data_IF_584337174646
#
_entry.id   IF_584337174646
#
_cell.length_a   1.000
_cell.length_b   1.000
_cell.length_c   1.000
_cell.angle_alpha   90.00
_cell.angle_beta   90.00
_cell.angle_gamma   90.00
#
_symmetry.space_group_name_H-M   'P 1'
#
loop_
_entity.id
_entity.type
_entity.pdbx_description
1 polymer ?
#
# COMPACT_ATOMS: atom_id res chain seq x y z
N UNK A 1 -13.49 -24.68 15.07
CA UNK A 1 -12.18 -25.34 16.08
C UNK A 1 -11.18 -24.54 15.45
N UNK A 2 -10.26 -24.75 16.50
CA UNK A 2 -8.67 -23.81 15.95
C UNK A 2 -8.20 -25.18 15.34
N UNK A 3 -7.14 -24.85 14.31
CA UNK A 3 -6.64 -25.81 13.64
C UNK A 3 -5.45 -26.89 14.39
N UNK A 4 -5.21 -27.74 14.50
CA UNK A 4 -4.63 -28.51 15.06
C UNK A 4 -3.06 -28.67 14.83
N UNK A 5 -1.76 -28.15 15.52
CA UNK A 5 -0.50 -28.13 14.70
C UNK A 5 0.24 -29.34 14.16
N UNK A 6 0.65 -29.30 13.45
CA UNK A 6 1.53 -30.68 12.49
C UNK A 6 2.64 -30.41 12.89
N UNK A 7 3.38 -31.04 13.54
CA UNK A 7 4.77 -30.96 14.05
C UNK A 7 6.22 -31.01 12.56
N UNK A 8 5.38 -32.03 11.83
CA UNK A 8 6.24 -31.99 10.39
C UNK A 8 5.97 -31.02 9.31
N UNK A 9 4.94 -30.14 9.44
CA UNK A 9 4.69 -28.86 8.99
C UNK A 9 5.29 -27.86 9.21
N UNK A 10 5.58 -28.21 10.60
CA UNK A 10 6.16 -26.48 11.59
C UNK A 10 7.45 -26.70 11.69
N UNK A 11 8.23 -28.32 11.36
CA UNK A 11 9.16 -28.12 11.07
C UNK A 11 10.11 -27.97 9.75
N UNK A 12 9.42 -27.41 8.72
CA UNK A 12 9.54 -27.50 7.40
C UNK A 12 9.35 -25.88 8.02
N UNK A 13 8.75 -25.20 8.13
CA UNK A 13 8.76 -23.34 8.19
C UNK A 13 9.77 -23.05 8.98
N UNK A 14 10.14 -23.76 10.37
CA UNK A 14 11.48 -23.12 10.24
C UNK A 14 12.27 -23.62 10.11
N UNK A 15 12.63 -24.75 9.39
CA UNK A 15 13.67 -24.98 8.00
C UNK A 15 13.86 -24.22 6.84
N UNK A 16 12.65 -23.56 6.42
CA UNK A 16 12.91 -22.95 5.39
C UNK A 16 13.20 -21.55 5.92
N UNK A 17 12.69 -21.33 6.78
CA UNK A 17 13.08 -19.74 7.94
C UNK A 17 14.31 -19.71 7.72
N UNK A 18 15.43 -20.49 8.50
CA UNK A 18 16.89 -20.64 8.29
C UNK A 18 17.24 -20.33 7.16
N UNK A 19 16.97 -21.48 5.98
CA UNK A 19 17.29 -21.52 4.43
C UNK A 19 17.38 -19.45 3.84
N UNK A 20 15.92 -19.16 3.93
CA UNK A 20 15.65 -17.67 3.76
C UNK A 20 16.60 -16.68 4.75
N UNK A 21 16.85 -16.63 5.66
CA UNK A 21 17.48 -15.97 6.43
C UNK A 21 19.16 -15.90 5.67
N UNK A 22 19.91 -17.18 5.66
CA UNK A 22 21.21 -16.96 5.17
C UNK A 22 21.03 -17.01 3.66
N UNK A 23 20.22 -16.79 2.60
CA UNK A 23 19.68 -16.20 1.78
C UNK A 23 19.77 -14.38 1.46
N UNK A 24 19.70 -13.89 2.95
CA UNK A 24 19.55 -12.54 2.93
C UNK A 24 17.68 -12.26 2.85
N UNK A 25 16.92 -12.89 2.89
CA UNK A 25 15.46 -12.37 2.52
C UNK A 25 15.04 -12.66 3.84
N UNK A 26 15.38 -11.88 4.74
CA UNK A 26 14.49 -11.55 6.17
C UNK A 26 13.05 -11.54 6.30
N UNK A 27 12.60 -10.58 5.10
CA UNK A 27 10.77 -10.45 5.11
C UNK A 27 10.28 -12.20 4.76
N UNK A 28 10.73 -13.03 3.95
CA UNK A 28 10.30 -14.47 4.13
C UNK A 28 10.94 -14.99 5.08
N UNK A 29 12.21 -15.12 5.99
CA UNK A 29 12.60 -15.57 7.00
C UNK A 29 11.59 -15.42 8.15
N UNK A 30 11.28 -14.17 8.40
CA UNK A 30 10.43 -14.00 9.47
C UNK A 30 8.58 -14.23 9.42
N UNK A 31 8.48 -14.51 7.66
CA UNK A 31 6.98 -14.56 7.70
C UNK A 31 6.86 -16.38 7.75
N UNK A 32 7.89 -16.92 7.81
CA UNK A 32 8.28 -18.90 7.91
C UNK A 32 8.23 -19.07 9.04
N UNK A 33 8.57 -18.19 10.18
CA UNK A 33 9.60 -18.24 11.74
C UNK A 33 7.99 -17.99 11.99
N UNK A 34 7.27 -16.85 12.00
CA UNK A 34 5.62 -16.69 11.80
C UNK A 34 4.80 -17.93 11.75
N UNK A 35 4.67 -18.27 10.91
CA UNK A 35 4.07 -19.63 10.33
C UNK A 35 4.49 -21.01 10.96
N UNK A 36 5.97 -21.08 11.71
CA UNK A 36 6.44 -22.04 12.48
C UNK A 36 5.73 -21.75 13.94
N UNK A 37 5.65 -20.66 14.47
CA UNK A 37 5.09 -20.24 15.76
C UNK A 37 3.61 -20.56 15.54
N UNK A 38 2.87 -20.36 14.45
CA UNK A 38 1.48 -20.83 14.70
C UNK A 38 1.08 -22.06 14.64
N UNK A 39 2.00 -22.82 14.14
CA UNK A 39 2.29 -24.31 13.94
C UNK A 39 1.88 -24.73 15.83
N UNK A 40 2.92 -24.12 16.69
CA UNK A 40 2.97 -24.50 17.73
C UNK A 40 1.78 -23.71 18.79
N UNK A 41 1.50 -22.95 18.47
CA UNK A 41 0.56 -21.81 19.17
C UNK A 41 -0.74 -22.80 18.54
N UNK A 42 -1.08 -23.01 17.97
CA UNK A 42 -2.13 -24.03 17.34
C UNK A 42 -2.50 -25.33 18.05
N UNK A 43 -1.37 -25.68 18.94
CA UNK A 43 -1.81 -26.74 20.14
C UNK A 43 -1.60 -28.23 19.39
N UNK A 44 -1.31 -29.10 20.04
CA UNK A 44 -1.67 -30.37 19.97
C UNK A 44 -0.10 -31.03 19.49
N UNK A 45 1.27 -30.53 19.59
CA UNK A 45 2.62 -30.86 18.95
C UNK A 45 2.69 -31.25 20.93
N UNK A 46 3.10 -32.54 20.91
CA UNK A 46 3.69 -32.48 22.35
C UNK A 46 4.78 -33.38 22.47
N UNK A 47 5.37 -33.85 23.78
CA UNK A 47 6.82 -34.15 23.65
C UNK A 47 7.97 -33.98 23.27
N UNK A 48 8.27 -34.97 22.76
CA UNK A 48 9.99 -34.86 21.74
C UNK A 48 9.71 -33.44 20.80
N UNK A 49 8.77 -33.49 19.95
CA UNK A 49 8.53 -32.59 18.73
C UNK A 49 8.19 -31.40 19.18
N UNK A 50 7.72 -31.48 20.19
CA UNK A 50 7.44 -30.16 20.99
C UNK A 50 8.99 -29.37 21.31
N UNK A 51 9.44 -30.27 21.94
CA UNK A 51 10.65 -29.71 22.41
C UNK A 51 11.73 -29.57 21.54
N UNK A 52 11.98 -30.53 20.55
CA UNK A 52 12.79 -29.86 19.02
C UNK A 52 12.64 -28.57 18.58
N UNK A 53 11.06 -28.77 18.02
CA UNK A 53 10.99 -27.43 17.40
C UNK A 53 10.78 -25.60 18.52
N UNK A 54 11.25 -26.18 20.05
CA UNK A 54 11.04 -24.81 20.47
C UNK A 54 12.57 -24.72 20.42
N UNK A 55 13.74 -25.13 20.27
CA UNK A 55 14.81 -25.33 20.06
C UNK A 55 14.83 -24.26 18.47
N UNK A 56 14.86 -25.47 17.81
CA UNK A 56 14.50 -24.81 16.40
C UNK A 56 14.15 -22.87 16.38
N UNK A 57 13.47 -22.51 17.00
CA UNK A 57 12.44 -21.45 17.25
C UNK A 57 13.32 -20.21 17.69
N UNK A 58 13.89 -20.79 19.13
CA UNK A 58 14.97 -20.21 19.51
C UNK A 58 16.11 -20.35 18.68
N UNK A 59 16.57 -20.75 18.15
CA UNK A 59 17.84 -20.68 17.09
C UNK A 59 17.31 -19.07 15.95
N UNK A 60 16.41 -19.79 15.22
CA UNK A 60 15.43 -18.86 14.93
C UNK A 60 15.21 -16.97 14.97
N UNK A 61 14.31 -17.09 16.61
CA UNK A 61 14.84 -15.98 17.15
C UNK A 61 16.11 -15.36 17.37
N UNK A 62 17.23 -15.90 17.84
CA UNK A 62 18.49 -15.40 17.97
C UNK A 62 18.89 -15.26 16.80
N UNK A 63 19.16 -15.49 15.63
CA UNK A 63 19.41 -15.12 14.42
C UNK A 63 18.55 -13.60 14.03
N UNK A 64 17.63 -13.41 13.82
CA UNK A 64 16.72 -12.63 13.76
C UNK A 64 16.44 -11.29 14.78
N UNK A 65 16.95 -11.52 15.81
CA UNK A 65 17.02 -10.22 16.87
C UNK A 65 18.52 -9.71 16.73
N UNK A 66 19.31 -10.56 16.23
CA UNK A 66 20.64 -9.55 15.56
C UNK A 66 21.40 -9.17 14.22
N UNK A 67 19.59 -9.02 13.35
CA UNK A 67 19.61 -8.14 12.38
C UNK A 67 19.02 -6.96 12.69
N UNK A 68 20.00 -6.21 11.92
CA UNK A 68 19.93 -4.31 12.63
C UNK A 68 18.29 -4.12 12.75
N UNK A 69 17.66 -4.50 10.64
CA UNK A 69 16.32 -3.77 10.59
C UNK A 69 15.56 -4.65 11.57
N UNK A 70 15.32 -6.20 11.88
CA UNK A 70 14.50 -7.14 12.76
C UNK A 70 14.26 -6.17 14.48
N UNK A 71 15.82 -6.00 14.66
CA UNK A 71 16.14 -5.59 16.13
C UNK A 71 15.81 -3.87 16.11
N UNK A 72 15.81 -3.09 15.26
CA UNK A 72 15.25 -1.86 15.25
C UNK A 72 13.75 -1.77 15.22
N UNK A 73 12.98 -2.33 14.26
CA UNK A 73 11.58 -2.82 14.39
C UNK A 73 10.73 -3.63 15.84
N UNK A 74 11.85 -4.39 16.26
CA UNK A 74 11.43 -5.11 17.54
C UNK A 74 11.36 -4.27 18.90
N UNK A 75 12.71 -3.44 19.00
CA UNK A 75 12.47 -2.26 19.95
C UNK A 75 11.48 -1.60 19.97
N UNK A 76 10.88 -0.84 18.96
CA UNK A 76 10.35 0.24 19.00
C UNK A 76 8.44 -0.44 19.14
N UNK A 77 8.29 -1.58 19.63
CA UNK A 77 7.07 -2.68 19.92
C UNK A 77 7.38 -3.03 21.29
N UNK A 78 8.58 -3.29 21.79
CA UNK A 78 8.47 -4.45 23.23
C UNK A 78 9.88 -3.80 23.53
N UNK A 79 10.14 -3.42 24.65
CA UNK A 79 11.66 -2.75 25.63
C UNK A 79 12.40 -4.37 25.74
N UNK A 80 11.88 -5.24 25.47
CA UNK A 80 12.67 -6.58 25.73
C UNK A 80 13.18 -6.91 24.14
N UNK A 81 12.72 -6.29 22.90
CA UNK A 81 12.77 -6.58 21.53
C UNK A 81 12.27 -8.23 21.07
N UNK A 82 13.20 -9.09 20.17
CA UNK A 82 12.45 -9.87 19.57
C UNK A 82 12.59 -10.95 20.74
N UNK A 83 11.81 -12.13 21.62
CA UNK A 83 12.61 -12.63 22.41
C UNK A 83 11.41 -14.12 22.39
N UNK A 84 12.32 -14.86 22.93
CA UNK A 84 11.33 -16.12 22.90
C UNK A 84 10.88 -16.84 24.20
N UNK A 85 9.83 -16.73 24.80
CA UNK A 85 9.65 -17.31 26.36
C UNK A 85 8.76 -18.71 26.02
N UNK A 86 8.73 -20.06 26.86
CA UNK A 86 8.08 -21.36 26.49
C UNK A 86 6.51 -20.35 27.39
N UNK A 87 5.37 -20.98 26.18
CA UNK A 87 4.32 -20.81 26.88
C UNK A 87 3.69 -18.73 26.61
N UNK A 88 5.02 -18.58 25.57
CA UNK A 88 4.74 -16.94 24.78
C UNK A 88 4.40 -17.07 23.13
N UNK A 89 4.12 -18.42 22.63
CA UNK A 89 3.99 -18.39 21.52
C UNK A 89 3.24 -17.32 21.02
N UNK A 90 2.20 -17.19 21.32
CA UNK A 90 1.17 -16.10 20.86
C UNK A 90 1.40 -14.28 20.93
N UNK A 91 2.36 -14.50 22.02
CA UNK A 91 3.20 -13.01 22.30
C UNK A 91 3.71 -13.14 21.26
N UNK A 92 4.67 -13.93 20.92
CA UNK A 92 5.98 -14.37 19.41
C UNK A 92 5.33 -13.82 18.29
N UNK A 93 4.28 -14.42 18.21
CA UNK A 93 3.62 -14.47 17.18
C UNK A 93 2.95 -12.95 16.81
N UNK A 94 2.42 -12.35 17.89
CA UNK A 94 2.00 -11.09 17.87
C UNK A 94 2.95 -10.14 17.38
N UNK A 95 3.96 -10.07 18.10
CA UNK A 95 5.55 -9.14 17.52
C UNK A 95 6.04 -9.21 16.47
N UNK A 96 5.84 -10.38 15.78
CA UNK A 96 6.27 -11.06 14.19
C UNK A 96 5.44 -10.14 13.06
N UNK A 97 4.01 -10.47 13.67
CA UNK A 97 3.32 -10.52 13.08
C UNK A 97 3.15 -8.51 12.67
N UNK A 98 3.80 -7.69 13.88
CA UNK A 98 3.95 -6.02 13.71
C UNK A 98 5.15 -5.80 12.96
N UNK A 99 6.11 -6.36 13.20
CA UNK A 99 7.70 -6.25 12.68
C UNK A 99 7.12 -6.74 10.74
N UNK A 100 6.22 -7.68 9.98
CA UNK A 100 5.92 -8.63 9.35
C UNK A 100 5.15 -6.65 8.20
N UNK A 101 4.46 -6.65 9.52
CA UNK A 101 3.22 -5.48 8.75
C UNK A 101 4.41 -4.21 8.45
N UNK A 102 4.99 -3.70 9.38
CA UNK A 102 6.41 -2.41 9.41
C UNK A 102 6.73 -2.36 8.02
N UNK A 103 7.86 -3.83 8.20
CA UNK A 103 8.55 -3.91 6.49
C UNK A 103 7.70 -3.80 5.17
N UNK A 104 6.11 -4.18 4.99
CA UNK A 104 5.15 -4.32 4.39
C UNK A 104 4.79 -2.77 4.05
N UNK A 105 4.51 -1.98 5.01
CA UNK A 105 4.09 -0.22 5.00
C UNK A 105 5.34 -0.12 4.76
N UNK A 106 6.47 -0.46 5.00
CA UNK A 106 7.67 0.98 4.12
C UNK A 106 7.80 0.49 2.71
N UNK A 107 7.93 -0.97 2.53
CA UNK A 107 7.67 -1.13 0.83
C UNK A 107 6.92 -0.97 0.22
N UNK A 108 5.32 -0.33 0.90
CA UNK A 108 4.50 0.16 0.24
C UNK A 108 4.60 1.71 0.37
N UNK A 109 5.21 2.12 1.30
CA UNK A 109 5.15 3.91 1.63
C UNK A 109 6.15 4.09 0.08
N UNK A 110 5.63 5.11 -0.47
CA UNK A 110 6.60 5.29 -1.81
C UNK A 110 7.69 6.75 -0.63
N UNK A 111 8.74 7.06 -0.89
CA UNK A 111 9.29 7.67 -0.70
C UNK A 111 8.97 8.99 -0.62
N UNK A 112 9.25 9.64 0.57
CA UNK A 112 9.46 10.97 0.38
C UNK A 112 9.66 12.16 -1.06
N UNK A 113 10.82 11.39 -1.45
CA UNK A 113 11.71 11.82 -2.83
C UNK A 113 10.38 11.49 -3.98
N UNK A 114 9.79 10.02 -3.84
CA UNK A 114 9.35 9.69 -5.16
C UNK A 114 8.08 10.32 -5.06
N UNK A 115 7.31 10.41 -3.76
CA UNK A 115 5.96 11.25 -3.88
C UNK A 115 6.13 13.27 -4.40
N UNK A 116 7.36 13.53 -4.10
CA UNK A 116 7.35 14.61 -4.90
C UNK A 116 7.37 14.48 -5.95
N UNK A 117 8.22 14.11 -6.79
CA UNK A 117 8.56 13.96 -8.27
C UNK A 117 7.20 13.13 -8.60
N UNK A 118 6.36 12.32 -8.49
CA UNK A 118 5.14 11.90 -8.94
C UNK A 118 4.02 13.70 -8.89
N UNK A 119 4.32 13.99 -7.79
CA UNK A 119 3.26 15.49 -7.62
C UNK A 119 4.12 16.34 -8.69
N UNK A 120 5.02 16.37 -8.70
CA UNK A 120 5.79 17.49 -9.87
C UNK A 120 5.29 17.26 -11.09
N UNK A 121 5.35 15.28 -11.32
CA UNK A 121 4.71 14.92 -12.62
C UNK A 121 3.32 14.91 -12.65
N UNK A 122 2.47 14.62 -12.02
CA UNK A 122 0.91 15.66 -11.94
C UNK A 122 0.65 16.55 -12.20
N UNK A 123 1.66 17.60 -11.67
CA UNK A 123 1.06 18.88 -11.64
C UNK A 123 1.67 19.72 -13.32
N UNK A 124 3.00 19.05 -13.99
CA UNK A 124 3.48 19.28 -14.90
C UNK A 124 2.08 18.63 -16.42
N UNK A 125 1.82 17.64 -15.99
CA UNK A 125 0.95 16.87 -17.32
C UNK A 125 -0.50 18.19 -17.17
N UNK A 126 -0.83 18.24 -15.57
CA UNK A 126 -2.16 18.92 -15.70
C UNK A 126 -1.95 20.38 -16.51
N UNK A 127 -0.72 20.98 -16.66
CA UNK A 127 -0.25 22.02 -17.42
C UNK A 127 -0.22 21.64 -18.74
N UNK A 128 0.20 20.87 -19.13
CA UNK A 128 0.44 20.60 -20.77
C UNK A 128 -0.92 20.37 -21.09
N UNK A 129 -1.97 19.68 -20.82
CA UNK A 129 -3.16 19.39 -21.33
C UNK A 129 -3.92 21.07 -21.25
N UNK A 130 -3.79 21.86 -20.14
CA UNK A 130 -4.36 22.98 -19.86
C UNK A 130 -3.52 24.05 -21.41
N UNK A 131 -2.61 23.72 -21.40
CA UNK A 131 -1.65 24.81 -22.90
C UNK A 131 -2.61 23.77 -23.70
N UNK A 132 -2.44 22.87 -23.88
CA UNK A 132 -3.05 22.26 -25.12
C UNK A 132 -4.15 22.42 -25.35
N UNK A 133 -5.52 22.52 -24.43
CA UNK A 133 -6.25 23.22 -24.50
C UNK A 133 -6.55 24.54 -25.01
N UNK A 134 -5.66 25.90 -24.77
CA UNK A 134 -5.46 26.77 -25.16
C UNK A 134 -5.26 27.09 -26.88
N UNK A 135 -4.32 26.00 -26.82
CA UNK A 135 -4.20 25.85 -28.43
C UNK A 135 -5.26 25.30 -29.28
N UNK A 136 -6.45 24.19 -28.63
CA UNK A 136 -7.39 24.05 -29.10
C UNK A 136 -7.17 22.59 -29.73
N UNK A 137 -5.89 21.90 -29.00
CA UNK A 137 -5.41 20.54 -29.39
C UNK A 137 -6.13 19.90 -28.11
N UNK A 138 -7.70 19.48 -28.27
CA UNK A 138 -8.90 18.91 -27.12
C UNK A 138 -8.63 17.68 -27.03
N UNK A 139 -7.96 16.76 -28.27
CA UNK A 139 -7.47 15.03 -27.95
C UNK A 139 -6.52 15.46 -27.31
N UNK A 140 -5.14 15.86 -27.44
CA UNK A 140 -4.39 15.35 -26.92
C UNK A 140 -4.18 16.11 -25.63
N UNK A 141 -4.94 17.34 -24.99
CA UNK A 141 -5.21 17.08 -24.16
C UNK A 141 -5.74 16.37 -22.95
N UNK A 142 -6.71 15.80 -24.06
CA UNK A 142 -7.39 14.47 -22.96
C UNK A 142 -6.47 13.12 -22.61
N UNK A 143 -5.62 12.73 -23.36
CA UNK A 143 -4.16 12.14 -23.46
C UNK A 143 -3.39 12.68 -22.31
N UNK A 144 -3.04 13.87 -21.84
CA UNK A 144 -2.37 14.24 -21.03
C UNK A 144 -2.98 14.40 -19.68
N UNK A 145 -4.08 14.84 -19.81
CA UNK A 145 -4.99 14.33 -18.47
C UNK A 145 -5.41 13.05 -18.11
N UNK A 146 -5.55 12.12 -18.95
CA UNK A 146 -5.18 10.35 -18.75
C UNK A 146 -3.69 10.37 -17.71
N UNK A 147 -2.99 10.85 -18.47
CA UNK A 147 -1.80 10.57 -17.70
C UNK A 147 -1.15 11.09 -16.48
N UNK A 148 -1.88 12.31 -16.23
CA UNK A 148 -1.71 12.63 -15.06
C UNK A 148 -2.78 12.16 -13.78
N UNK A 149 -3.88 11.65 -14.34
CA UNK A 149 -4.83 10.40 -13.44
C UNK A 149 -3.99 9.22 -13.30
N UNK A 150 -2.96 8.99 -13.71
CA UNK A 150 -1.99 7.86 -13.89
C UNK A 150 -1.12 8.14 -12.04
N UNK A 151 -0.89 9.34 -11.98
CA UNK A 151 -0.05 9.98 -10.91
C UNK A 151 -0.61 10.39 -10.07
N UNK A 152 -2.00 10.35 -10.09
CA UNK A 152 -2.74 10.61 -8.86
C UNK A 152 -2.86 9.57 -8.37
N UNK A 153 -3.16 9.95 -6.36
CA UNK A 153 -3.27 9.50 -5.58
C UNK A 153 -4.53 9.75 -4.19
N UNK A 154 -4.28 11.08 -3.83
CA UNK A 154 -4.90 11.64 -3.24
C UNK A 154 -5.20 13.03 -3.00
N UNK A 155 -4.75 13.38 -4.55
CA UNK A 155 -4.57 14.99 -4.92
C UNK A 155 -6.16 15.27 -5.62
N UNK A 156 -7.30 15.35 -4.80
CA UNK A 156 -8.73 15.19 -5.06
C UNK A 156 -9.11 16.54 -6.40
N UNK A 157 -8.41 17.63 -5.89
CA UNK A 157 -8.70 18.83 -6.34
C UNK A 157 -8.37 18.90 -8.02
N UNK A 158 -7.39 17.52 -8.42
CA UNK A 158 -7.04 17.62 -9.45
C UNK A 158 -8.34 17.26 -10.73
N UNK A 159 -9.62 16.60 -10.25
CA UNK A 159 -10.60 16.41 -11.25
C UNK A 159 -11.50 17.57 -11.30
N UNK A 160 -11.03 18.32 -10.32
CA UNK A 160 -11.71 20.23 -10.56
C UNK A 160 -11.40 21.05 -11.37
N UNK A 161 -10.07 20.97 -11.49
CA UNK A 161 -9.04 21.66 -12.45
C UNK A 161 -9.07 21.01 -13.86
N UNK A 162 -9.45 19.63 -13.63
CA UNK A 162 -9.64 19.54 -15.48
C UNK A 162 -10.31 19.67 -15.58
N UNK A 163 -11.34 19.64 -15.26
CA UNK A 163 -13.03 19.98 -15.37
C UNK A 163 -13.30 21.38 -15.97
N UNK A 164 -12.79 22.30 -14.66
CA UNK A 164 -12.54 24.02 -15.11
C UNK A 164 -11.64 24.05 -16.54
N UNK A 165 -10.86 23.64 -16.38
CA UNK A 165 -10.06 24.05 -17.93
C UNK A 165 -10.62 23.49 -19.00
N UNK A 166 -11.11 22.09 -19.39
CA UNK A 166 -12.01 22.00 -20.03
C UNK A 166 -13.18 22.74 -20.65
N UNK A 167 -14.30 23.14 -19.39
CA UNK A 167 -15.20 24.10 -19.63
C UNK A 167 -14.83 25.38 -20.08
N UNK A 168 -13.28 25.74 -19.33
CA UNK A 168 -12.78 27.30 -20.19
C UNK A 168 -12.22 27.10 -21.73
N UNK A 169 -12.15 26.11 -22.06
CA UNK A 169 -11.75 25.36 -23.60
C UNK A 169 -13.27 25.46 -24.23
N UNK A 170 -14.06 25.73 -24.25
CA UNK A 170 -15.66 25.57 -24.84
C UNK A 170 -15.87 23.82 -24.58
N UNK A 171 -15.36 23.21 -24.33
CA UNK A 171 -15.69 21.67 -24.33
C UNK A 171 -16.65 21.00 -22.88
N UNK A 172 -17.38 21.79 -22.77
CA UNK A 172 -18.46 21.63 -21.51
C UNK A 172 -18.96 20.15 -21.50
N UNK A 173 -19.41 19.40 -22.42
CA UNK A 173 -19.12 17.72 -22.44
C UNK A 173 -18.83 17.13 -21.82
N UNK A 174 -16.89 17.11 -22.17
CA UNK A 174 -15.96 16.47 -21.53
C UNK A 174 -15.70 16.99 -20.23
N UNK A 175 -16.21 18.42 -20.01
CA UNK A 175 -15.90 18.88 -18.72
C UNK A 175 -16.64 17.72 -17.83
N UNK A 176 -17.52 17.64 -18.04
CA UNK A 176 -18.48 16.95 -17.24
C UNK A 176 -18.36 15.71 -16.47
N UNK A 177 -17.26 14.63 -17.57
CA UNK A 177 -16.88 13.45 -16.74
C UNK A 177 -15.86 13.83 -15.30
N UNK A 178 -15.09 14.63 -15.79
CA UNK A 178 -14.35 15.38 -14.84
C UNK A 178 -14.90 15.76 -13.52
N UNK A 179 -16.17 16.65 -13.56
CA UNK A 179 -16.73 17.24 -13.07
C UNK A 179 -17.68 16.35 -11.90
N UNK A 180 -18.20 15.25 -12.35
CA UNK A 180 -18.53 14.23 -11.76
C UNK A 180 -18.01 13.42 -10.77
N UNK A 181 -16.92 13.12 -11.52
CA UNK A 181 -15.56 12.78 -10.73
C UNK A 181 -15.05 13.74 -9.36
N UNK A 182 -15.15 15.18 -9.56
CA UNK A 182 -14.82 15.59 -8.54
C UNK A 182 -15.73 15.53 -7.42
N UNK A 183 -17.31 15.49 -7.63
CA UNK A 183 -18.13 15.67 -6.50
C UNK A 183 -18.17 14.34 -5.98
N UNK A 184 -17.73 12.99 -6.70
CA UNK A 184 -17.16 11.71 -5.58
C UNK A 184 -16.25 12.02 -4.86
N UNK A 185 -15.35 12.38 -5.05
CA UNK A 185 -13.84 12.53 -4.32
C UNK A 185 -13.37 13.42 -3.58
N UNK A 186 -13.75 14.86 -4.09
CA UNK A 186 -13.16 15.81 -3.39
C UNK A 186 -14.15 16.12 -2.20
N UNK A 187 -13.34 16.84 -1.06
CA UNK A 187 -13.90 17.24 0.10
C UNK A 187 -14.72 18.20 -0.23
N UNK A 188 -14.29 19.87 -1.22
CA UNK A 188 -15.31 20.46 -1.65
C UNK A 188 -16.04 19.93 -2.58
N UNK A 189 -17.55 19.74 -2.71
CA UNK A 189 -18.00 18.83 -3.13
C UNK A 189 -18.69 20.45 -4.05
N UNK A 190 -19.04 21.33 -3.00
CA UNK A 190 -19.67 22.44 -3.72
C UNK A 190 -19.34 22.90 -4.64
N UNK A 191 -18.22 23.66 -4.46
CA UNK A 191 -17.21 23.81 -5.75
C UNK A 191 -17.72 23.37 -7.09
N UNK A 192 -17.21 21.98 -6.88
CA UNK A 192 -17.50 20.90 -8.14
C UNK A 192 -19.00 20.96 -8.61
N UNK A 193 -19.75 21.05 -7.83
CA UNK A 193 -21.21 20.69 -8.00
C UNK A 193 -21.88 22.33 -9.17
N UNK A 194 -21.07 23.79 -8.46
CA UNK A 194 -21.92 24.51 -8.90
C UNK A 194 -20.60 24.68 -10.40
N UNK A 195 -19.90 24.42 -10.38
CA UNK A 195 -19.23 23.92 -11.81
C UNK A 195 -19.42 23.24 -13.02
N UNK A 196 -20.20 21.98 -12.29
CA UNK A 196 -20.60 20.78 -13.13
C UNK A 196 -22.16 21.28 -13.57
N UNK A 197 -22.95 22.39 -12.44
CA UNK A 197 -24.18 22.62 -13.57
C UNK A 197 -23.62 23.49 -14.60
N UNK A 198 -23.04 24.72 -14.37
CA UNK A 198 -22.46 25.70 -15.00
C UNK A 198 -21.95 24.72 -16.72
N UNK A 199 -21.28 23.65 -16.95
CA UNK A 199 -21.10 22.98 -17.67
C UNK A 199 -22.29 22.13 -18.21
N UNK A 200 -23.21 22.01 -17.98
CA UNK A 200 -24.63 20.93 -17.65
C UNK A 200 -25.15 22.15 -18.86
N UNK A 201 -25.80 23.28 -18.33
CA UNK A 201 -25.95 24.16 -19.20
C UNK A 201 -25.54 25.10 -20.33
N UNK A 202 -24.40 25.20 -20.19
CA UNK A 202 -23.29 24.87 -21.75
C UNK A 202 -23.65 23.87 -22.43
N UNK A 203 -23.53 22.52 -22.11
CA UNK A 203 -23.59 21.50 -23.08
C UNK A 203 -25.07 20.34 -23.52
N UNK A 204 -25.93 21.65 -23.36
CA UNK A 204 -27.60 21.35 -23.77
C UNK A 204 -27.82 22.07 -25.10
N UNK A 205 -26.45 22.63 -25.97
CA UNK A 205 -26.60 23.41 -27.24
C UNK A 205 -25.54 22.45 -28.16
N UNK A 206 -24.25 21.49 -27.54
CA UNK A 206 -23.70 21.04 -28.46
C UNK A 206 -23.47 19.88 -28.88
N UNK A 207 -23.46 19.76 -30.01
CA UNK A 207 -22.95 18.17 -30.69
C UNK A 207 -22.39 17.50 -29.65
N UNK A 208 -22.64 16.07 -29.55
CA UNK A 208 -21.65 15.01 -28.84
C UNK A 208 -20.07 15.57 -29.89
N UNK A 209 -19.31 15.14 -28.25
CA UNK A 209 -17.80 15.18 -29.12
C UNK A 209 -17.58 14.26 -30.30
N UNK A 210 -16.75 14.09 -30.60
CA UNK A 210 -16.25 12.99 -32.10
C UNK A 210 -15.10 12.25 -31.17
#
# INVERSE_FOLDING_TARGET
MSPKGDARQTREFLARAKAYFHRHDVPRALAATAAGVQGIADGGIVGRDLTELHGALREMVQLLSRDEDVKARAAAISPRGLVFEKGAEKQLLGTLARILRSMRDEQEQESYEQAIARKQQLDKLLLHGRRLLEHKKVAEADEAFTEAMGHYRNEHRLFLLMGKAMLEAGEPKRALRHLRKAMEVDPDKEQARRVHDTALARSKGEPDPA
#
